data_IF_858842858788
#
_entry.id   IF_858842858788
#
_cell.length_a   1.000
_cell.length_b   1.000
_cell.length_c   1.000
_cell.angle_alpha   90.00
_cell.angle_beta   90.00
_cell.angle_gamma   90.00
#
_symmetry.space_group_name_H-M   'P 1'
#
loop_
_entity.id
_entity.type
_entity.pdbx_description
1 polymer ?
#
# COMPACT_ATOMS: atom_id res chain seq x y z
N UNK A 1 -2.20 -17.63 80.66
CA UNK A 1 -2.39 -19.68 80.91
C UNK A 1 -2.44 -20.67 79.68
N UNK A 2 -1.15 -21.10 78.93
CA UNK A 2 -0.03 -21.05 79.53
C UNK A 2 1.07 -21.30 77.95
N UNK A 3 2.35 -21.01 77.74
CA UNK A 3 3.30 -21.15 77.87
C UNK A 3 4.38 -22.17 77.28
N UNK A 4 4.74 -21.54 76.15
CA UNK A 4 5.97 -22.73 75.79
C UNK A 4 6.60 -23.89 75.67
N UNK A 5 7.47 -24.11 74.67
CA UNK A 5 8.83 -24.71 74.56
C UNK A 5 8.76 -25.59 73.20
N UNK A 6 9.46 -25.46 72.48
CA UNK A 6 11.12 -25.01 72.02
C UNK A 6 11.85 -26.76 71.94
N UNK A 7 12.08 -26.75 70.33
CA UNK A 7 13.96 -26.89 70.37
C UNK A 7 14.10 -27.34 68.78
N UNK A 8 14.93 -26.67 67.80
CA UNK A 8 16.02 -26.09 67.69
C UNK A 8 16.91 -27.67 67.01
N UNK A 9 17.24 -27.77 65.67
CA UNK A 9 18.60 -27.65 65.37
C UNK A 9 18.57 -26.65 63.97
N UNK A 10 19.47 -25.90 63.27
CA UNK A 10 21.01 -25.88 63.72
C UNK A 10 21.89 -26.02 62.29
N UNK A 11 22.09 -24.30 62.11
CA UNK A 11 22.90 -23.83 61.43
C UNK A 11 23.92 -24.52 60.70
N UNK A 12 25.07 -24.18 59.56
CA UNK A 12 26.32 -23.39 59.21
C UNK A 12 26.72 -24.11 58.19
N UNK A 13 26.55 -23.29 56.50
CA UNK A 13 28.08 -22.58 55.81
C UNK A 13 29.31 -23.43 55.68
N UNK A 14 29.24 -23.50 54.58
CA UNK A 14 30.74 -23.62 54.48
C UNK A 14 31.00 -22.85 53.32
N UNK A 15 32.43 -22.34 52.86
CA UNK A 15 32.95 -21.28 51.63
C UNK A 15 33.86 -22.61 50.84
N UNK A 16 34.66 -22.48 49.63
CA UNK A 16 35.42 -22.43 49.63
C UNK A 16 35.68 -22.06 47.58
N UNK A 17 36.00 -20.68 47.16
CA UNK A 17 37.39 -20.55 46.71
C UNK A 17 38.12 -21.29 46.42
N UNK A 18 38.91 -21.41 45.06
CA UNK A 18 39.87 -21.67 44.20
C UNK A 18 39.83 -20.85 43.11
N UNK A 19 41.22 -20.34 42.93
CA UNK A 19 42.07 -19.27 42.55
C UNK A 19 43.47 -20.05 41.86
N UNK A 20 43.37 -19.89 40.22
CA UNK A 20 44.75 -19.92 39.96
C UNK A 20 45.04 -18.74 38.90
N UNK A 21 45.77 -17.95 39.01
CA UNK A 21 46.71 -16.87 37.93
C UNK A 21 47.88 -17.45 37.52
N UNK A 22 48.12 -16.97 36.18
CA UNK A 22 49.90 -16.42 35.94
C UNK A 22 49.56 -15.86 34.55
N UNK A 23 49.40 -13.95 34.03
CA UNK A 23 50.83 -13.59 34.30
C UNK A 23 51.56 -13.70 33.09
N UNK A 24 51.71 -12.77 31.77
CA UNK A 24 51.89 -11.88 31.68
C UNK A 24 52.88 -11.23 31.14
N UNK A 25 52.85 -9.66 30.36
CA UNK A 25 53.58 -9.07 29.32
C UNK A 25 53.50 -8.49 28.10
N UNK A 26 53.31 -7.56 28.11
CA UNK A 26 53.42 -6.74 26.93
C UNK A 26 54.71 -6.61 26.56
N UNK A 27 55.16 -6.10 24.87
CA UNK A 27 55.79 -5.56 24.16
C UNK A 27 55.52 -5.10 22.77
N UNK A 28 55.47 -3.72 21.68
CA UNK A 28 55.09 -3.63 20.60
C UNK A 28 56.47 -3.36 19.75
N UNK A 29 56.69 -4.37 18.50
CA UNK A 29 57.13 -3.19 17.48
C UNK A 29 56.93 -4.00 15.82
N UNK A 30 56.64 -2.93 15.07
CA UNK A 30 56.29 -3.22 13.97
C UNK A 30 57.21 -4.37 12.60
N UNK A 31 56.45 -5.34 12.11
CA UNK A 31 56.96 -5.59 10.73
C UNK A 31 55.60 -5.56 9.56
N UNK A 32 56.39 -4.77 8.85
CA UNK A 32 55.34 -4.56 7.49
C UNK A 32 55.81 -5.85 6.59
N UNK A 33 54.25 -6.64 5.91
CA UNK A 33 54.46 -6.27 4.31
C UNK A 33 53.76 -8.04 4.30
N UNK A 34 53.01 -7.65 3.24
CA UNK A 34 52.33 -8.50 1.90
C UNK A 34 50.86 -8.58 2.97
N UNK A 35 49.98 -8.52 2.18
CA UNK A 35 48.41 -8.92 1.89
C UNK A 35 48.54 -9.89 1.28
N UNK A 36 47.44 -10.76 0.98
CA UNK A 36 45.88 -10.50 0.27
C UNK A 36 44.70 -10.95 1.00
N UNK A 37 43.78 -10.13 0.72
CA UNK A 37 42.43 -10.56 0.90
C UNK A 37 41.68 -11.01 2.03
N UNK A 38 41.15 -10.06 1.83
CA UNK A 38 39.51 -9.65 2.37
C UNK A 38 39.49 -8.13 2.70
N UNK A 39 38.86 -7.38 2.31
CA UNK A 39 38.25 -5.98 2.35
C UNK A 39 37.12 -5.76 2.24
N UNK A 40 36.70 -5.29 3.62
CA UNK A 40 34.98 -5.17 3.72
C UNK A 40 34.22 -4.10 2.74
N UNK A 41 33.05 -3.92 2.62
CA UNK A 41 32.14 -2.52 2.55
C UNK A 41 32.78 -1.25 2.03
N UNK A 42 31.71 -1.20 0.60
CA UNK A 42 30.97 0.11 0.28
C UNK A 42 30.61 0.08 -0.96
N UNK A 43 29.33 0.26 -1.26
CA UNK A 43 28.72 0.60 -2.53
C UNK A 43 28.65 1.97 -2.52
N UNK A 44 29.26 2.10 -3.64
CA UNK A 44 30.08 3.85 -4.77
C UNK A 44 28.62 3.87 -5.89
N UNK A 45 28.22 4.68 -4.83
CA UNK A 45 27.11 5.14 -6.50
C UNK A 45 28.05 5.75 -7.56
N UNK A 46 27.64 5.48 -8.66
CA UNK A 46 28.18 6.01 -9.92
C UNK A 46 27.22 5.48 -10.89
N UNK A 47 27.00 6.90 -11.28
CA UNK A 47 26.04 7.23 -12.96
C UNK A 47 27.01 6.80 -13.49
N UNK A 48 26.44 5.86 -15.00
CA UNK A 48 27.15 5.80 -16.01
C UNK A 48 25.86 4.97 -17.05
N UNK A 49 24.79 5.57 -17.56
CA UNK A 49 24.47 6.02 -18.84
C UNK A 49 24.63 4.63 -19.74
N UNK A 50 23.50 4.76 -20.24
CA UNK A 50 23.42 3.53 -21.89
C UNK A 50 24.59 3.82 -23.15
N UNK A 51 25.07 3.12 -23.24
CA UNK A 51 25.94 2.91 -24.37
C UNK A 51 26.56 1.57 -25.00
N UNK A 52 25.79 0.84 -25.28
CA UNK A 52 26.39 -0.85 -26.28
C UNK A 52 26.46 -0.17 -27.75
N UNK A 53 27.92 0.08 -28.18
CA UNK A 53 28.01 -0.10 -29.69
C UNK A 53 28.13 -1.08 -30.30
N UNK A 54 26.12 -2.18 -30.22
CA UNK A 54 26.16 -3.04 -31.74
C UNK A 54 25.11 -3.20 -32.67
N UNK A 55 25.60 -2.12 -33.51
CA UNK A 55 25.58 -1.70 -35.21
C UNK A 55 24.44 -2.99 -35.57
N UNK A 56 23.36 -3.10 -34.91
CA UNK A 56 22.30 -4.08 -35.98
C UNK A 56 22.21 -3.62 -37.06
N UNK A 57 22.49 -4.25 -38.20
CA UNK A 57 21.67 -4.45 -39.64
C UNK A 57 20.48 -4.75 -39.61
N UNK A 58 19.88 -4.32 -40.15
CA UNK A 58 17.92 -4.43 -40.29
C UNK A 58 17.87 -5.80 -41.13
N UNK A 59 18.13 -7.17 -39.87
CA UNK A 59 17.70 -8.72 -40.13
C UNK A 59 15.80 -8.33 -39.89
N UNK A 60 15.11 -8.63 -40.39
CA UNK A 60 13.84 -8.63 -40.50
C UNK A 60 13.64 -9.67 -39.17
N UNK A 61 13.66 -9.97 -38.32
CA UNK A 61 13.74 -10.86 -37.03
C UNK A 61 12.02 -10.87 -36.73
N UNK A 62 11.40 -11.83 -37.64
CA UNK A 62 10.17 -12.35 -37.01
C UNK A 62 10.14 -12.56 -35.20
N UNK A 63 10.30 -11.73 -34.80
CA UNK A 63 10.08 -11.99 -33.33
C UNK A 63 9.10 -12.95 -32.55
N UNK A 64 9.24 -14.18 -32.60
CA UNK A 64 9.02 -15.12 -31.66
C UNK A 64 8.09 -14.89 -30.21
N UNK A 65 7.13 -15.17 -29.99
CA UNK A 65 6.99 -14.98 -28.77
C UNK A 65 7.75 -15.89 -27.54
N UNK A 66 8.20 -14.97 -26.58
CA UNK A 66 9.35 -15.77 -25.13
C UNK A 66 8.16 -17.26 -25.22
N UNK A 67 8.88 -18.35 -24.69
CA UNK A 67 8.16 -19.38 -24.31
C UNK A 67 7.91 -19.62 -22.35
N UNK A 68 8.11 -18.44 -21.89
CA UNK A 68 7.99 -18.55 -20.60
C UNK A 68 6.89 -17.26 -20.14
N UNK A 69 6.28 -16.93 -20.89
CA UNK A 69 4.78 -16.03 -20.22
C UNK A 69 3.89 -16.56 -19.94
N UNK A 70 3.38 -16.03 -18.91
CA UNK A 70 2.01 -16.42 -18.49
C UNK A 70 1.00 -16.69 -19.72
N UNK A 71 0.50 -17.66 -20.10
CA UNK A 71 -0.91 -17.57 -21.28
C UNK A 71 -1.74 -15.87 -20.81
N UNK A 72 -2.21 -15.55 -19.74
CA UNK A 72 -2.19 -14.17 -19.95
C UNK A 72 -1.69 -12.73 -20.72
N UNK A 73 -0.61 -13.22 -20.11
CA UNK A 73 0.74 -11.99 -20.69
C UNK A 73 0.96 -12.21 -22.25
N UNK A 74 1.00 -13.62 -22.59
CA UNK A 74 0.46 -13.91 -23.68
C UNK A 74 -0.15 -13.19 -24.88
N UNK A 75 -1.65 -13.15 -24.46
CA UNK A 75 -2.90 -12.75 -25.30
C UNK A 75 -2.45 -11.39 -24.66
N UNK A 76 -2.26 -10.76 -23.65
CA UNK A 76 -1.85 -9.04 -23.70
C UNK A 76 -0.72 -8.53 -24.93
N UNK A 77 0.28 -9.74 -24.97
CA UNK A 77 1.06 -9.24 -25.88
C UNK A 77 0.79 -9.39 -27.54
N UNK A 78 -0.04 -10.04 -27.55
CA UNK A 78 -0.54 -10.19 -29.14
C UNK A 78 -1.65 -9.66 -29.38
N UNK A 79 -2.21 -8.64 -28.18
CA UNK A 79 -3.15 -7.72 -28.35
C UNK A 79 -2.37 -6.23 -28.83
N UNK A 80 -1.43 -5.95 -27.67
CA UNK A 80 -0.29 -5.18 -28.10
C UNK A 80 0.07 -4.99 -29.25
N UNK A 81 0.20 -6.21 -30.04
CA UNK A 81 0.80 -5.95 -31.49
C UNK A 81 0.14 -5.91 -32.57
N UNK A 82 -0.93 -5.73 -31.87
CA UNK A 82 -2.22 -5.85 -32.99
C UNK A 82 -2.21 -7.56 -33.75
N UNK A 83 -1.91 -8.55 -33.39
CA UNK A 83 -1.76 -9.74 -33.91
C UNK A 83 -3.26 -10.54 -33.81
N UNK A 84 -4.47 -10.21 -34.56
CA UNK A 84 -5.50 -10.85 -34.79
C UNK A 84 -5.63 -11.84 -34.42
N UNK A 85 -4.66 -13.23 -35.69
CA UNK A 85 -4.89 -14.04 -35.27
C UNK A 85 -4.11 -15.16 -34.35
N UNK A 86 -2.94 -14.11 -33.82
CA UNK A 86 -2.34 -14.86 -32.39
C UNK A 86 -3.60 -14.32 -31.09
N UNK A 87 -4.36 -13.73 -31.16
CA UNK A 87 -5.51 -13.33 -29.84
C UNK A 87 -6.23 -14.55 -30.56
N UNK A 88 -6.87 -14.69 -31.67
CA UNK A 88 -8.22 -15.63 -31.96
C UNK A 88 -7.46 -16.94 -31.55
N UNK A 89 -6.20 -17.37 -31.57
CA UNK A 89 -6.01 -18.86 -31.78
C UNK A 89 -6.08 -19.21 -29.80
N UNK A 90 -5.33 -18.20 -29.31
CA UNK A 90 -5.51 -18.33 -27.59
C UNK A 90 -6.63 -17.94 -27.28
N UNK A 91 -7.70 -17.46 -27.43
CA UNK A 91 -8.94 -17.36 -26.88
C UNK A 91 -9.78 -19.11 -27.69
N UNK A 92 -9.17 -19.24 -28.61
CA UNK A 92 -9.66 -21.26 -28.91
C UNK A 92 -9.08 -21.95 -28.22
N UNK A 93 -7.88 -21.92 -27.33
CA UNK A 93 -7.27 -22.63 -26.71
C UNK A 93 -8.26 -22.54 -25.25
N UNK A 94 -8.67 -21.79 -25.07
CA UNK A 94 -9.76 -21.84 -23.71
C UNK A 94 -9.49 -20.43 -22.84
N UNK A 95 -8.27 -19.92 -23.46
CA UNK A 95 -8.29 -18.32 -22.61
C UNK A 95 -9.11 -17.56 -21.88
N UNK A 96 -8.95 -17.31 -20.54
CA UNK A 96 -10.58 -16.39 -20.42
C UNK A 96 -10.12 -14.84 -21.32
N UNK A 97 -11.18 -14.36 -22.09
CA UNK A 97 -11.29 -13.07 -22.55
C UNK A 97 -11.03 -12.07 -21.63
N UNK A 98 -11.51 -12.28 -20.55
CA UNK A 98 -11.01 -10.92 -19.72
C UNK A 98 -9.96 -11.20 -18.14
N UNK A 99 -9.10 -12.11 -18.47
CA UNK A 99 -7.61 -12.20 -17.94
C UNK A 99 -7.34 -10.97 -17.77
N UNK A 100 -6.46 -11.20 -16.85
CA UNK A 100 -6.25 -9.32 -16.46
C UNK A 100 -4.44 -9.33 -15.92
N UNK A 101 -3.27 -8.40 -16.16
CA UNK A 101 -2.40 -8.12 -15.73
C UNK A 101 -2.23 -7.76 -14.42
N UNK A 102 -1.11 -7.45 -13.81
CA UNK A 102 -0.68 -6.74 -12.29
C UNK A 102 -1.78 -5.50 -12.32
N UNK A 103 -2.00 -4.89 -13.36
CA UNK A 103 -2.41 -3.39 -13.34
C UNK A 103 -3.84 -3.57 -13.51
N UNK A 104 -4.49 -4.68 -13.75
CA UNK A 104 -5.62 -4.61 -13.57
C UNK A 104 -6.09 -4.35 -14.98
N UNK A 105 -5.42 -4.50 -15.92
CA UNK A 105 -5.58 -4.27 -17.67
C UNK A 105 -6.02 -5.92 -18.42
N UNK A 106 -7.12 -5.78 -19.29
CA UNK A 106 -7.40 -6.92 -20.09
C UNK A 106 -6.51 -6.57 -21.46
N UNK A 107 -6.81 -7.64 -21.92
CA UNK A 107 -6.14 -7.40 -23.85
C UNK A 107 -7.13 -6.91 -24.03
N UNK A 108 -8.30 -5.87 -24.23
CA UNK A 108 -9.44 -5.39 -24.65
C UNK A 108 -8.68 -3.85 -24.10
N UNK A 109 -8.04 -3.30 -23.24
CA UNK A 109 -7.36 -2.63 -22.55
C UNK A 109 -6.24 -1.92 -23.45
N UNK A 110 -5.44 -2.89 -23.36
CA UNK A 110 -4.08 -2.90 -24.35
C UNK A 110 -4.14 -2.49 -25.70
N UNK A 111 -5.53 -3.49 -26.62
CA UNK A 111 -5.73 -3.15 -28.27
C UNK A 111 -6.48 -1.58 -27.89
N UNK A 112 -6.93 -0.97 -26.84
CA UNK A 112 -7.75 -0.16 -26.57
C UNK A 112 -6.80 1.34 -27.26
N UNK A 113 -5.45 0.87 -26.77
CA UNK A 113 -4.29 1.61 -26.37
C UNK A 113 -3.55 1.80 -27.44
N UNK A 114 -3.47 0.74 -27.79
CA UNK A 114 -2.39 0.81 -29.24
C UNK A 114 -3.39 1.04 -30.37
N UNK A 115 -4.73 1.00 -30.18
CA UNK A 115 -5.42 1.55 -31.71
C UNK A 115 -5.79 0.49 -32.51
N UNK A 116 -5.58 -0.86 -32.35
CA UNK A 116 -5.63 -2.19 -33.10
C UNK A 116 -7.51 -2.04 -33.09
N UNK A 117 -7.98 -2.01 -33.99
CA UNK A 117 -9.68 -1.78 -34.13
C UNK A 117 -10.09 -3.12 -34.34
N UNK A 118 -9.47 -4.26 -35.31
CA UNK A 118 -9.75 -5.13 -35.30
C UNK A 118 -9.67 -6.39 -34.38
N UNK A 119 -8.35 -6.23 -33.33
CA UNK A 119 -8.19 -6.91 -32.20
C UNK A 119 -9.42 -6.53 -31.42
N UNK A 120 -10.13 -5.55 -31.16
CA UNK A 120 -11.46 -4.73 -30.30
C UNK A 120 -12.17 -5.40 -30.82
N UNK A 121 -12.43 -5.59 -32.15
CA UNK A 121 -13.85 -6.25 -32.62
C UNK A 121 -13.72 -7.83 -32.25
N UNK A 122 -12.82 -8.45 -32.08
CA UNK A 122 -12.08 -9.62 -31.84
C UNK A 122 -12.66 -9.73 -30.57
N UNK A 123 -12.11 -8.87 -29.31
CA UNK A 123 -11.98 -9.57 -28.26
C UNK A 123 -13.90 -8.99 -27.97
N UNK A 124 -14.38 -8.43 -28.54
CA UNK A 124 -15.95 -8.25 -28.17
C UNK A 124 -16.61 -9.05 -28.65
N UNK A 125 -16.21 -9.85 -29.56
CA UNK A 125 -17.62 -10.57 -30.33
C UNK A 125 -17.06 -12.35 -29.42
N UNK A 126 -16.04 -12.04 -28.83
CA UNK A 126 -16.08 -13.63 -27.64
C UNK A 126 -16.47 -12.44 -26.43
N UNK A 127 -17.09 -11.69 -26.05
CA UNK A 127 -17.70 -11.19 -24.82
C UNK A 127 -17.23 -10.45 -24.06
N UNK A 128 -15.73 -9.86 -24.52
CA UNK A 128 -14.89 -9.48 -23.28
C UNK A 128 -15.55 -8.05 -22.82
N UNK A 129 -15.19 -7.99 -21.16
CA UNK A 129 -16.03 -6.74 -20.48
C UNK A 129 -15.49 -5.77 -20.89
N UNK A 130 -16.53 -4.72 -21.80
CA UNK A 130 -16.36 -3.49 -22.32
C UNK A 130 -16.57 -2.66 -20.77
N UNK A 131 -16.85 -2.90 -19.85
CA UNK A 131 -16.73 -1.86 -18.61
C UNK A 131 -15.96 -2.27 -17.47
N UNK A 132 -14.87 -3.32 -17.77
CA UNK A 132 -13.62 -3.71 -17.39
C UNK A 132 -13.26 -2.51 -16.57
N UNK A 133 -12.67 -2.52 -15.49
CA UNK A 133 -11.53 -1.01 -14.89
C UNK A 133 -10.22 -1.49 -14.75
N UNK A 134 -9.62 -0.80 -15.04
CA UNK A 134 -7.83 -0.96 -14.63
C UNK A 134 -7.67 -0.62 -13.27
N UNK A 135 -6.76 -0.62 -12.72
CA UNK A 135 -6.13 -0.74 -11.23
C UNK A 135 -6.59 1.24 -11.52
N UNK A 136 -6.26 1.87 -12.23
CA UNK A 136 -6.52 3.38 -11.97
C UNK A 136 -7.85 4.20 -12.61
N UNK A 137 -8.90 3.06 -12.42
CA UNK A 137 -10.68 2.67 -13.16
C UNK A 137 -10.89 3.49 -14.52
N UNK A 138 -9.64 3.48 -15.02
CA UNK A 138 -9.50 3.43 -16.76
C UNK A 138 -10.28 2.24 -17.29
N UNK A 139 -11.21 2.58 -18.18
CA UNK A 139 -11.62 1.83 -19.46
C UNK A 139 -11.31 1.88 -20.58
N UNK A 140 -11.26 0.60 -21.41
CA UNK A 140 -10.93 0.57 -22.88
C UNK A 140 -11.37 1.24 -23.05
N UNK A 141 -12.60 2.33 -23.73
CA UNK A 141 -12.63 3.48 -24.12
C UNK A 141 -12.18 4.57 -23.46
N UNK A 142 -12.07 4.82 -21.97
CA UNK A 142 -11.55 6.16 -21.83
C UNK A 142 -9.65 5.78 -22.07
N UNK A 143 -9.32 4.37 -22.47
CA UNK A 143 -7.73 4.68 -22.78
C UNK A 143 -7.42 4.92 -24.60
N UNK A 144 -8.72 4.58 -25.30
CA UNK A 144 -8.90 4.95 -26.46
C UNK A 144 -8.72 6.32 -26.74
N UNK A 145 -9.50 7.05 -25.95
CA UNK A 145 -9.93 8.35 -25.95
C UNK A 145 -8.13 8.81 -25.47
N UNK A 146 -7.52 9.02 -24.49
CA UNK A 146 -6.78 9.69 -24.16
C UNK A 146 -5.59 9.56 -24.77
N UNK A 147 -5.20 8.13 -25.75
CA UNK A 147 -3.75 7.74 -26.46
C UNK A 147 -4.48 9.03 -28.35
N UNK A 148 -5.79 9.03 -28.32
CA UNK A 148 -6.30 9.79 -29.55
C UNK A 148 -6.34 8.40 -30.81
N UNK A 149 -7.01 6.92 -30.06
CA UNK A 149 -7.51 6.57 -30.96
C UNK A 149 -9.18 6.17 -31.47
N UNK A 150 -9.69 7.38 -31.97
CA UNK A 150 -10.81 7.87 -32.84
C UNK A 150 -11.41 6.63 -32.87
N UNK A 151 -11.41 5.77 -33.80
CA UNK A 151 -12.04 4.59 -34.44
C UNK A 151 -12.39 3.62 -33.21
N UNK A 152 -11.20 3.23 -32.55
CA UNK A 152 -11.76 2.32 -31.38
C UNK A 152 -12.39 2.80 -30.67
N UNK A 153 -12.61 3.94 -30.05
CA UNK A 153 -13.00 4.46 -29.07
C UNK A 153 -14.93 5.43 -30.01
N UNK A 154 -14.92 5.23 -30.97
CA UNK A 154 -16.06 5.23 -31.87
C UNK A 154 -16.69 3.74 -31.73
N UNK A 155 -16.21 2.22 -31.70
CA UNK A 155 -16.54 1.17 -31.95
C UNK A 155 -16.76 0.68 -30.89
N UNK A 156 -16.12 0.82 -29.68
CA UNK A 156 -16.38 1.33 -28.19
C UNK A 156 -17.87 1.74 -27.36
N UNK A 157 -17.92 3.43 -28.11
CA UNK A 157 -19.26 3.79 -27.76
C UNK A 157 -20.10 3.07 -28.47
N UNK A 158 -20.22 2.97 -29.48
CA UNK A 158 -21.31 2.25 -30.44
C UNK A 158 -21.79 1.16 -29.94
N UNK A 159 -21.02 0.11 -29.40
CA UNK A 159 -21.17 -0.89 -28.81
C UNK A 159 -21.61 -0.84 -27.16
N UNK A 160 -22.10 0.09 -26.96
CA UNK A 160 -22.73 0.99 -25.23
C UNK A 160 -21.49 1.13 -24.43
N UNK A 161 -20.09 1.03 -24.59
CA UNK A 161 -18.93 1.69 -23.56
C UNK A 161 -19.46 2.86 -22.94
N UNK A 162 -19.89 2.52 -21.21
CA UNK A 162 -19.65 3.96 -20.87
C UNK A 162 -18.68 4.24 -20.05
N UNK A 163 -18.22 5.63 -21.20
CA UNK A 163 -16.89 6.28 -20.81
C UNK A 163 -17.37 6.59 -19.37
N UNK A 164 -16.73 6.45 -18.47
CA UNK A 164 -16.24 7.45 -17.28
C UNK A 164 -16.23 8.36 -17.34
N UNK A 165 -17.05 9.78 -16.96
CA UNK A 165 -16.19 11.09 -16.13
C UNK A 165 -15.53 10.84 -15.30
N UNK A 166 -13.63 10.94 -15.58
CA UNK A 166 -12.85 10.33 -15.05
C UNK A 166 -12.35 12.01 -14.92
N UNK A 167 -13.45 12.20 -14.19
CA UNK A 167 -12.78 13.42 -12.73
C UNK A 167 -11.33 12.30 -11.94
N UNK A 168 -10.08 13.52 -12.61
CA UNK A 168 -8.70 12.65 -12.11
C UNK A 168 -8.87 13.10 -10.88
N UNK A 169 -8.45 12.74 -10.05
CA UNK A 169 -8.58 12.77 -8.41
C UNK A 169 -7.59 13.99 -8.29
N UNK A 170 -7.28 14.83 -7.89
CA UNK A 170 -6.43 16.42 -7.64
C UNK A 170 -5.29 15.57 -7.18
N UNK A 171 -4.44 14.27 -7.00
CA UNK A 171 -3.65 13.86 -6.78
C UNK A 171 -2.78 13.05 -7.66
N UNK A 172 -3.68 12.50 -8.64
CA UNK A 172 -3.26 11.52 -10.11
C UNK A 172 -2.37 11.66 -10.57
N UNK A 173 -1.00 11.05 -10.68
CA UNK A 173 -0.39 11.12 -11.62
C UNK A 173 -0.57 10.03 -12.85
N UNK A 174 0.49 11.42 -13.76
CA UNK A 174 0.37 10.71 -15.11
C UNK A 174 1.00 9.44 -15.48
N UNK A 175 1.76 9.47 -14.93
CA UNK A 175 3.25 8.20 -15.19
C UNK A 175 3.12 7.42 -14.14
N UNK A 176 2.86 5.72 -14.34
CA UNK A 176 2.76 4.84 -13.29
C UNK A 176 3.85 4.62 -12.61
N UNK A 177 5.21 4.65 -13.31
CA UNK A 177 6.66 5.02 -12.53
C UNK A 177 6.21 6.06 -10.81
N UNK A 178 5.66 6.55 -10.96
CA UNK A 178 5.84 7.98 -10.21
C UNK A 178 4.73 7.33 -8.70
N UNK A 179 3.45 6.27 -9.33
CA UNK A 179 2.65 6.14 -8.29
C UNK A 179 3.24 5.56 -7.04
N UNK A 180 2.99 6.41 -5.93
CA UNK A 180 3.34 5.85 -4.49
C UNK A 180 3.16 4.44 -4.17
N UNK A 181 4.48 3.97 -3.38
CA UNK A 181 4.09 2.63 -3.14
C UNK A 181 2.88 2.37 -1.80
N UNK A 182 2.71 3.44 -1.49
CA UNK A 182 1.45 3.40 -0.23
C UNK A 182 -0.30 3.43 -1.43
N UNK A 183 0.01 3.51 -2.16
CA UNK A 183 -1.15 3.47 -3.34
C UNK A 183 -2.03 2.27 -3.03
N UNK A 184 -3.15 1.87 -2.58
CA UNK A 184 -3.91 0.76 -2.25
C UNK A 184 -4.56 0.05 -3.80
N UNK A 185 -5.00 -0.63 -3.78
CA UNK A 185 -6.27 -1.19 -5.29
C UNK A 185 -7.57 -0.59 -4.69
N UNK A 186 -8.67 -0.50 -5.17
CA UNK A 186 -9.96 -0.17 -4.39
C UNK A 186 -10.36 -1.30 -4.32
N UNK A 187 -10.59 -1.81 -5.19
CA UNK A 187 -11.07 -3.27 -5.21
C UNK A 187 -10.66 -4.61 -4.39
N UNK A 188 -9.60 -4.13 -3.79
CA UNK A 188 -9.13 -5.00 -2.74
C UNK A 188 -9.68 -4.94 -1.89
N UNK A 189 -10.11 -3.39 -1.66
CA UNK A 189 -11.24 -3.29 -0.10
C UNK A 189 -12.88 -3.08 -0.19
N UNK A 190 -13.22 -4.23 0.48
CA UNK A 190 -14.63 -4.68 0.60
C UNK A 190 -15.45 -3.76 1.46
N UNK A 191 -15.40 -2.82 1.39
CA UNK A 191 -15.96 -1.61 2.33
C UNK A 191 -17.23 -2.61 2.39
N UNK A 192 -18.36 -2.49 3.71
CA UNK A 192 -19.57 -3.16 4.18
C UNK A 192 -20.41 -2.01 3.59
N UNK A 193 -21.67 -2.45 2.90
CA UNK A 193 -22.63 -1.47 2.73
C UNK A 193 -23.39 -1.34 3.86
N UNK A 194 -23.62 -0.81 5.10
CA UNK A 194 -24.86 -0.95 5.65
C UNK A 194 -24.81 0.31 6.81
N UNK A 195 -23.54 1.03 7.02
CA UNK A 195 -23.08 2.19 7.84
C UNK A 195 -23.47 3.51 7.00
N UNK A 196 -24.62 4.27 7.10
CA UNK A 196 -24.46 5.39 6.48
C UNK A 196 -23.34 6.18 7.29
N UNK A 197 -22.41 6.80 6.24
CA UNK A 197 -21.44 7.84 6.98
C UNK A 197 -22.40 9.56 6.98
N UNK A 198 -22.28 9.45 8.39
CA UNK A 198 -22.01 11.18 8.95
C UNK A 198 -20.64 11.54 8.38
N UNK A 199 -20.23 12.57 7.15
CA UNK A 199 -19.29 13.26 6.95
C UNK A 199 -18.09 13.48 8.19
N UNK A 200 -17.14 12.47 7.14
CA UNK A 200 -15.79 12.56 8.62
C UNK A 200 -15.52 11.42 8.70
N UNK A 201 -16.80 10.22 8.74
CA UNK A 201 -16.46 9.21 9.76
C UNK A 201 -15.52 7.55 9.22
N UNK A 202 -15.07 6.83 9.72
CA UNK A 202 -13.96 5.84 9.83
C UNK A 202 -15.19 5.07 9.31
N UNK A 203 -14.89 4.14 8.06
CA UNK A 203 -15.80 3.20 7.60
C UNK A 203 -15.05 2.01 8.18
N UNK A 204 -15.64 0.92 8.36
CA UNK A 204 -14.65 -0.49 8.48
C UNK A 204 -14.83 -1.58 7.02
N UNK A 205 -13.67 -1.47 6.51
CA UNK A 205 -13.61 -2.66 5.16
C UNK A 205 -12.67 -3.68 5.82
N UNK A 206 -12.66 -4.90 5.01
CA UNK A 206 -11.86 -5.96 4.32
C UNK A 206 -10.73 -5.63 3.46
N UNK A 207 -9.45 -5.62 3.74
CA UNK A 207 -8.39 -5.52 2.93
C UNK A 207 -7.59 -6.72 3.34
N UNK A 208 -7.04 -7.57 2.27
CA UNK A 208 -7.01 -8.68 2.21
C UNK A 208 -7.26 -9.65 3.25
N UNK A 209 -8.51 -9.74 3.44
CA UNK A 209 -9.07 -10.61 4.57
C UNK A 209 -8.83 -10.01 5.90
N UNK A 210 -8.15 -8.99 6.56
CA UNK A 210 -7.81 -8.15 7.08
C UNK A 210 -8.61 -6.89 7.52
N UNK A 211 -9.36 -6.96 8.49
CA UNK A 211 -10.45 -5.37 9.33
C UNK A 211 -9.36 -4.00 8.98
N UNK A 212 -9.89 -3.40 8.33
CA UNK A 212 -9.53 -1.68 8.31
C UNK A 212 -9.90 -1.07 8.85
N UNK A 213 -9.85 0.54 9.12
CA UNK A 213 -10.27 1.78 8.80
C UNK A 213 -10.08 2.20 7.96
N UNK A 214 -11.14 2.95 7.25
CA UNK A 214 -11.09 3.56 5.82
C UNK A 214 -11.54 5.09 6.12
N UNK A 215 -11.16 6.05 5.97
CA UNK A 215 -11.47 7.18 6.11
C UNK A 215 -11.66 7.77 4.54
N UNK A 216 -12.59 8.20 4.17
CA UNK A 216 -13.24 8.48 2.38
C UNK A 216 -13.25 10.19 2.95
N UNK A 217 -12.77 10.53 1.57
CA UNK A 217 -12.57 12.09 1.20
C UNK A 217 -13.97 12.40 0.53
N UNK A 218 -14.86 12.89 0.65
CA UNK A 218 -16.27 13.50 0.37
C UNK A 218 -16.16 13.72 -1.43
N UNK A 219 -16.89 13.46 -2.02
CA UNK A 219 -17.03 13.88 -3.37
C UNK A 219 -16.64 15.58 -3.39
N UNK A 220 -17.35 16.36 -2.73
CA UNK A 220 -18.45 17.55 -2.81
C UNK A 220 -16.86 18.00 -2.17
N UNK A 221 -15.87 17.44 -1.66
CA UNK A 221 -14.68 18.01 -1.02
C UNK A 221 -13.45 17.62 -1.70
N UNK A 222 -13.60 17.16 -3.02
CA UNK A 222 -12.56 17.07 -4.63
C UNK A 222 -12.84 18.63 -5.58
N UNK A 223 -13.59 19.38 -4.91
CA UNK A 223 -13.39 20.62 -5.66
C UNK A 223 -12.91 22.01 -4.88
N UNK A 224 -12.70 21.57 -3.43
CA UNK A 224 -12.24 22.63 -2.33
C UNK A 224 -10.49 22.05 -2.19
N UNK A 225 -9.54 23.59 -2.25
CA UNK A 225 -7.99 23.24 -2.29
C UNK A 225 -7.69 22.69 -0.89
N UNK A 226 -8.37 23.32 -0.05
CA UNK A 226 -8.14 23.50 1.39
C UNK A 226 -8.52 21.73 1.76
N UNK A 227 -9.94 21.11 1.60
CA UNK A 227 -9.79 19.81 1.89
C UNK A 227 -8.88 19.16 1.57
N UNK A 228 -8.35 19.32 0.57
CA UNK A 228 -7.65 18.57 -0.68
C UNK A 228 -6.20 18.07 0.07
N UNK A 229 -5.67 19.71 0.61
CA UNK A 229 -4.40 20.62 1.30
C UNK A 229 -4.49 19.62 2.59
N UNK A 230 -5.44 19.08 3.39
CA UNK A 230 -5.92 18.67 4.61
C UNK A 230 -5.59 17.29 4.50
N UNK A 231 -6.27 16.89 3.27
CA UNK A 231 -5.91 15.38 3.28
C UNK A 231 -4.40 14.81 2.57
N UNK A 232 -4.11 15.61 2.12
CA UNK A 232 -2.74 15.48 1.68
C UNK A 232 -1.75 15.71 2.97
N UNK A 233 -1.68 16.40 4.05
CA UNK A 233 -1.07 16.71 5.23
C UNK A 233 -1.31 15.62 5.87
N UNK A 234 -2.49 15.22 6.32
CA UNK A 234 -3.09 14.30 6.83
C UNK A 234 -2.13 13.01 6.59
N UNK A 235 -2.09 12.06 4.96
CA UNK A 235 -1.43 11.13 4.07
C UNK A 235 -0.03 11.48 4.71
N UNK A 236 0.50 12.45 4.37
CA UNK A 236 1.85 12.63 4.95
C UNK A 236 2.45 12.42 6.52
N UNK A 237 1.83 13.21 7.10
CA UNK A 237 1.95 13.22 8.44
C UNK A 237 1.66 11.19 8.81
N UNK A 238 0.74 10.42 8.27
CA UNK A 238 0.30 8.92 8.87
C UNK A 238 1.86 7.93 7.93
N UNK A 239 2.33 8.34 6.76
CA UNK A 239 3.24 7.82 6.10
C UNK A 239 4.58 8.00 6.66
N UNK A 240 4.90 8.91 7.32
CA UNK A 240 6.23 9.33 8.55
C UNK A 240 6.42 8.54 9.78
N UNK A 241 4.73 8.49 10.67
CA UNK A 241 4.99 8.21 11.52
C UNK A 241 4.36 6.20 11.87
N UNK A 242 5.42 5.61 12.58
CA UNK A 242 5.53 4.34 12.66
C UNK A 242 5.06 3.95 14.14
N UNK A 243 5.30 3.56 14.88
CA UNK A 243 4.75 3.65 16.33
C UNK A 243 3.44 3.12 17.17
N UNK A 244 3.84 1.50 18.22
CA UNK A 244 2.29 0.97 18.32
C UNK A 244 1.65 1.28 19.12
N UNK A 245 1.63 2.64 20.04
CA UNK A 245 1.08 3.72 20.38
C UNK A 245 0.13 4.65 19.66
N UNK A 246 0.81 4.69 18.01
CA UNK A 246 0.05 5.72 16.82
C UNK A 246 -0.56 4.61 16.02
N UNK A 247 -2.00 5.04 15.67
CA UNK A 247 -2.84 4.12 14.43
C UNK A 247 -1.83 3.75 13.33
N UNK A 248 -1.43 2.60 12.75
CA UNK A 248 -0.99 1.99 11.69
C UNK A 248 -1.83 2.59 10.61
N UNK A 249 -0.69 3.36 9.91
CA UNK A 249 -1.03 3.58 8.52
C UNK A 249 -1.26 2.08 7.66
N UNK A 250 -1.27 2.11 7.08
CA UNK A 250 -1.75 0.69 6.21
C UNK A 250 -1.55 1.12 4.55
N UNK A 251 -2.16 1.87 4.17
CA UNK A 251 -2.40 2.55 2.85
C UNK A 251 -3.32 3.68 2.41
N UNK A 252 -3.25 4.42 1.06
CA UNK A 252 -4.43 5.24 0.68
C UNK A 252 -4.84 5.03 -0.80
N UNK A 253 -5.92 5.25 -1.14
CA UNK A 253 -6.32 5.52 -2.46
C UNK A 253 -6.47 6.83 -3.05
N UNK A 254 -5.26 7.38 -3.66
CA UNK A 254 -5.29 8.77 -4.12
C UNK A 254 -5.66 8.71 -5.94
N UNK A 255 -5.00 7.90 -6.54
CA UNK A 255 -5.41 7.81 -7.98
C UNK A 255 -6.45 7.40 -8.22
N UNK A 256 -7.67 7.12 -8.05
CA UNK A 256 -8.93 7.09 -8.10
C UNK A 256 -10.04 7.59 -7.11
N UNK A 257 -11.26 7.71 -7.54
CA UNK A 257 -12.83 8.16 -6.35
C UNK A 257 -13.42 7.17 -6.41
N UNK A 258 -13.81 7.06 -4.86
CA UNK A 258 -13.36 8.11 -3.70
C UNK A 258 -11.90 8.17 -3.40
N UNK A 259 -11.58 8.82 -2.68
CA UNK A 259 -10.26 9.01 -2.24
C UNK A 259 -9.72 8.53 -0.83
N UNK A 260 -9.10 7.66 -0.47
CA UNK A 260 -9.14 7.19 0.80
C UNK A 260 -8.26 7.12 1.68
N UNK A 261 -8.12 7.55 2.46
CA UNK A 261 -6.98 6.89 4.32
C UNK A 261 -7.18 5.45 4.39
N UNK A 262 -6.25 4.43 4.78
CA UNK A 262 -6.37 3.13 5.37
C UNK A 262 -5.65 3.03 6.63
N UNK A 263 -6.57 2.77 7.18
CA UNK A 263 -5.70 2.90 8.60
C UNK A 263 -5.77 1.24 9.59
N UNK A 264 -5.14 0.77 10.84
CA UNK A 264 -5.35 -0.33 11.44
C UNK A 264 -7.17 -0.22 12.08
N UNK A 265 -7.35 -1.14 11.84
CA UNK A 265 -8.75 -1.12 12.49
C UNK A 265 -8.71 -1.45 14.32
N UNK A 266 -9.63 -0.50 15.02
CA UNK A 266 -9.64 -0.87 16.76
C UNK A 266 -10.96 -1.22 17.34
N UNK A 267 -11.12 -2.54 17.40
CA UNK A 267 -12.40 -3.50 17.45
C UNK A 267 -12.95 -2.60 19.02
N UNK A 268 -12.44 -1.76 19.71
CA UNK A 268 -12.51 -1.13 21.17
C UNK A 268 -13.47 0.30 20.82
N UNK A 269 -13.19 0.46 19.68
CA UNK A 269 -13.75 2.02 18.91
C UNK A 269 -12.74 2.63 19.61
N UNK A 270 -13.32 4.23 19.28
CA UNK A 270 -12.04 5.42 19.83
C UNK A 270 -12.78 5.50 21.75
N UNK A 271 -11.49 6.54 22.47
CA UNK A 271 -11.63 6.42 23.98
C UNK A 271 -13.11 6.90 24.41
N UNK A 272 -13.82 7.61 23.37
CA UNK A 272 -15.60 8.34 24.10
C UNK A 272 -16.48 7.12 24.03
N UNK A 273 -16.74 6.33 22.72
CA UNK A 273 -17.27 5.06 22.70
C UNK A 273 -17.10 4.48 23.60
N UNK A 274 -15.62 4.02 23.75
CA UNK A 274 -15.06 3.10 24.66
C UNK A 274 -15.62 3.43 26.23
N UNK A 275 -15.37 5.08 27.17
CA UNK A 275 -16.17 5.25 28.23
C UNK A 275 -18.01 5.46 28.47
N UNK A 276 -18.23 5.06 26.92
CA UNK A 276 -19.96 5.49 27.25
C UNK A 276 -20.30 4.01 27.50
N UNK A 277 -19.64 3.05 26.90
CA UNK A 277 -20.08 1.68 26.99
C UNK A 277 -19.67 1.15 27.77
N UNK A 278 -18.62 1.45 28.68
CA UNK A 278 -18.30 0.73 29.94
C UNK A 278 -18.16 1.38 31.23
N UNK A 279 -18.92 2.64 31.00
CA UNK A 279 -19.03 3.57 32.24
C UNK A 279 -17.40 4.24 32.78
N UNK A 280 -17.12 4.45 34.03
CA UNK A 280 -16.48 4.72 35.02
C UNK A 280 -15.06 4.09 35.11
N UNK A 281 -13.93 4.23 34.13
CA UNK A 281 -12.70 3.27 34.14
C UNK A 281 -11.83 3.06 35.63
N UNK A 282 -11.56 1.96 35.80
CA UNK A 282 -10.84 1.68 36.82
C UNK A 282 -9.61 2.48 37.00
N UNK A 283 -9.01 3.05 38.31
CA UNK A 283 -7.69 3.34 38.42
C UNK A 283 -6.32 3.32 37.19
N UNK A 284 -6.07 2.24 37.39
CA UNK A 284 -5.31 0.55 37.00
C UNK A 284 -5.58 0.83 35.11
N UNK A 285 -6.50 1.09 34.93
CA UNK A 285 -6.71 0.98 32.93
C UNK A 285 -6.77 1.98 32.85
N UNK A 286 -6.94 3.97 33.88
CA UNK A 286 -6.70 4.95 33.40
C UNK A 286 -5.30 5.82 33.16
N UNK A 287 -4.69 5.10 34.33
CA UNK A 287 -3.11 4.97 34.23
C UNK A 287 -2.72 4.35 33.07
N UNK A 288 -3.04 3.04 32.48
CA UNK A 288 -2.81 2.24 31.37
C UNK A 288 -2.86 3.21 30.16
N UNK A 289 -3.89 3.49 30.06
CA UNK A 289 -4.06 4.30 28.48
C UNK A 289 -3.37 5.69 29.38
N UNK A 290 -3.14 6.41 29.85
CA UNK A 290 -2.35 7.70 29.90
C UNK A 290 -0.98 7.75 29.78
N UNK A 291 -0.04 6.93 30.16
CA UNK A 291 0.85 6.55 29.82
C UNK A 291 0.67 6.02 28.28
N UNK A 292 0.20 5.18 27.83
CA UNK A 292 -0.07 4.71 26.48
C UNK A 292 -0.39 6.23 25.02
N UNK A 293 -1.41 6.62 25.49
CA UNK A 293 -1.09 7.78 24.96
C UNK A 293 -0.11 9.06 25.11
N UNK A 294 0.08 9.12 25.98
CA UNK A 294 2.07 10.07 26.33
C UNK A 294 2.82 9.62 25.49
N UNK A 295 3.38 7.90 25.35
CA UNK A 295 4.18 7.20 24.93
C UNK A 295 3.96 7.73 23.54
N UNK A 296 3.07 7.64 22.31
CA UNK A 296 2.48 8.39 21.30
C UNK A 296 2.81 9.60 21.14
N UNK A 297 2.52 10.62 21.93
CA UNK A 297 2.45 12.03 21.79
C UNK A 297 4.07 12.44 22.39
N UNK A 298 5.03 11.88 22.96
CA UNK A 298 6.51 12.09 23.44
C UNK A 298 6.99 11.32 21.86
N UNK A 299 6.59 9.93 20.59
CA UNK A 299 7.19 9.96 19.90
C UNK A 299 6.85 10.83 19.04
N UNK A 300 5.32 11.29 18.61
CA UNK A 300 4.86 12.69 17.36
C UNK A 300 6.09 13.50 17.66
N UNK A 301 5.96 14.14 18.91
CA UNK A 301 6.84 15.16 19.17
C UNK A 301 8.93 14.87 19.01
N UNK A 302 9.53 13.91 19.17
CA UNK A 302 10.59 12.96 18.78
C UNK A 302 10.69 13.04 17.47
N UNK A 303 9.73 13.07 16.46
CA UNK A 303 9.80 12.57 15.33
C UNK A 303 11.13 12.87 14.50
N UNK A 304 12.24 12.25 13.85
CA UNK A 304 13.13 12.51 13.35
C UNK A 304 14.01 13.37 12.14
N UNK A 305 11.89 13.27 11.42
CA UNK A 305 11.52 14.40 10.33
C UNK A 305 11.17 15.95 10.62
N UNK A 306 11.36 16.33 11.73
CA UNK A 306 11.04 17.27 12.43
C UNK A 306 9.26 16.92 13.73
N UNK A 307 9.22 17.68 14.76
CA UNK A 307 8.39 17.69 15.57
C UNK A 307 6.83 17.25 14.92
N UNK A 308 5.83 16.24 15.49
CA UNK A 308 4.63 16.44 14.74
C UNK A 308 3.70 16.92 15.94
N UNK A 309 3.29 17.93 15.61
CA UNK A 309 2.13 18.69 17.05
C UNK A 309 0.56 18.27 16.33
N UNK A 310 0.27 17.37 17.37
CA UNK A 310 -1.37 16.61 16.95
C UNK A 310 -1.90 17.60 17.01
N UNK A 311 -2.47 18.94 17.36
CA UNK A 311 -3.29 19.85 17.75
C UNK A 311 -4.60 19.96 17.95
N UNK A 312 -5.33 18.96 17.80
CA UNK A 312 -6.58 17.99 18.63
C UNK A 312 -6.84 17.04 19.03
N UNK A 313 -5.82 17.18 20.15
CA UNK A 313 -5.71 15.72 21.40
C UNK A 313 -6.94 15.68 22.23
N UNK A 314 -7.76 15.19 21.57
CA UNK A 314 -9.20 14.79 22.62
C UNK A 314 -9.85 13.53 22.26
N UNK A 315 -10.54 13.06 23.16
CA UNK A 315 -11.75 11.88 22.65
C UNK A 315 -12.72 12.83 21.82
N UNK A 316 -13.11 11.32 20.74
CA UNK A 316 -13.87 11.76 19.88
C UNK A 316 -15.48 11.76 20.29
N UNK A 317 -16.09 13.00 20.71
CA UNK A 317 -17.42 12.63 21.48
C UNK A 317 -18.49 12.93 20.53
N UNK A 318 -18.93 11.86 20.07
CA UNK A 318 -20.20 12.00 18.99
C UNK A 318 -21.24 12.71 20.21
N UNK A 319 -21.68 13.91 19.56
CA UNK A 319 -22.56 14.93 20.64
C UNK A 319 -23.99 14.01 20.82
N UNK A 320 -23.89 13.88 22.02
CA UNK A 320 -25.16 14.00 22.91
C UNK A 320 -25.52 14.55 24.33
N UNK A 321 -25.27 15.57 24.47
CA UNK A 321 -25.67 16.59 25.59
C UNK A 321 -26.32 18.09 25.06
N UNK A 322 -27.62 17.56 24.94
CA UNK A 322 -28.17 18.61 24.48
C UNK A 322 -29.92 17.97 25.23
N UNK A 323 -30.50 19.19 25.85
CA UNK A 323 -31.32 18.54 26.72
C UNK A 323 -31.79 17.28 27.90
#
# INVERSE_FOLDING_TARGET
MDIAAKLKRGISRQFSMGSLRKSGKFSFTRQASLDPTRNTFRFSFGRQSSLDPNRRSPSVEELTVPDNLDSTMQLLFMACRGDVKGVEDLLNEGIDVNSIDLDGRTALHIAACEGHAEVVKLLLSRKANIDARDRWGSTAAADAKFYGNVEVYNILKARGAKVPKITKTPMAVSNPREVPEYELNPFELRIRKGDVVSKGTYQVAKWNGTKVAVKILDKDSYSDPESINAFKHELTLLEKVRHPNVVQFVGAVTQNIPMMIVSEYHPKGDLGSYIQKKGRLSPSKALKFALDISRGMNYLHECKTGPIIHCDLKPKCQKYFAG
#
